data_IF_790617728319
#
_entry.id   IF_790617728319
#
_cell.length_a   1.000
_cell.length_b   1.000
_cell.length_c   1.000
_cell.angle_alpha   90.00
_cell.angle_beta   90.00
_cell.angle_gamma   90.00
#
_symmetry.space_group_name_H-M   'P 1'
#
loop_
_entity.id
_entity.type
_entity.pdbx_description
1 polymer ?
#
# COMPACT_ATOMS: atom_id res chain seq x y z
N UNK A 1 36.10 6.51 26.10
CA UNK A 1 34.85 6.13 27.15
C UNK A 1 34.40 5.60 25.75
N UNK A 2 33.69 4.32 25.73
CA UNK A 2 32.53 3.94 25.05
C UNK A 2 31.36 4.88 25.80
N UNK A 3 30.73 5.31 25.48
CA UNK A 3 29.48 5.41 25.76
C UNK A 3 28.88 4.11 25.74
N UNK A 4 28.03 3.61 26.63
CA UNK A 4 27.41 2.28 26.63
C UNK A 4 25.84 2.99 26.53
N UNK A 5 25.86 2.50 25.06
CA UNK A 5 24.65 2.78 23.99
C UNK A 5 23.76 1.73 25.26
N UNK A 6 22.64 3.05 25.71
CA UNK A 6 21.48 1.87 26.47
C UNK A 6 20.66 0.80 25.11
N UNK A 7 20.83 0.30 25.02
CA UNK A 7 19.97 -1.34 24.08
C UNK A 7 18.95 -0.98 24.59
N UNK A 8 17.84 -0.48 23.86
CA UNK A 8 16.93 0.01 23.84
C UNK A 8 16.38 -1.52 23.86
N UNK A 9 15.06 -2.11 24.26
CA UNK A 9 14.42 -2.93 24.09
C UNK A 9 13.50 -3.08 23.18
N UNK A 10 14.37 -3.51 22.21
CA UNK A 10 13.75 -3.49 20.50
C UNK A 10 12.62 -4.53 20.28
N UNK A 11 12.65 -5.67 21.64
CA UNK A 11 11.33 -6.92 21.16
C UNK A 11 11.11 -6.87 22.53
N UNK A 12 8.99 -7.04 22.51
CA UNK A 12 8.15 -7.32 23.53
C UNK A 12 8.00 -8.43 24.21
N UNK A 13 7.55 -8.98 22.64
CA UNK A 13 7.57 -10.50 22.10
C UNK A 13 8.18 -11.80 22.55
N UNK A 14 8.30 -12.49 23.47
CA UNK A 14 9.29 -13.84 23.53
C UNK A 14 8.93 -14.42 21.89
N UNK A 15 10.70 -15.40 21.80
CA UNK A 15 11.00 -16.00 20.57
C UNK A 15 9.97 -17.19 20.31
N UNK A 16 9.05 -18.19 21.85
CA UNK A 16 7.96 -18.90 21.76
C UNK A 16 6.82 -18.68 21.17
N UNK A 17 6.19 -17.81 21.71
CA UNK A 17 4.99 -16.35 21.36
C UNK A 17 5.05 -16.42 19.38
N UNK A 18 6.03 -15.53 19.70
CA UNK A 18 6.96 -15.24 18.08
C UNK A 18 6.31 -16.40 16.90
N UNK A 19 7.10 -17.65 17.58
CA UNK A 19 7.26 -18.84 16.15
C UNK A 19 5.51 -19.21 16.48
N UNK A 20 4.81 -19.45 17.30
CA UNK A 20 3.55 -19.31 17.03
C UNK A 20 2.46 -18.51 15.98
N UNK A 21 3.12 -17.27 16.00
CA UNK A 21 2.47 -15.81 15.57
C UNK A 21 3.44 -16.33 13.89
N UNK A 22 4.02 -16.92 13.22
CA UNK A 22 4.19 -17.49 11.95
C UNK A 22 2.79 -16.93 10.83
N UNK A 23 3.19 -16.89 9.97
CA UNK A 23 2.85 -16.27 8.61
C UNK A 23 1.40 -17.21 8.62
N UNK A 24 2.14 -18.79 8.51
CA UNK A 24 1.03 -19.91 7.82
C UNK A 24 -0.34 -20.13 9.43
N UNK A 25 0.44 -19.73 10.84
CA UNK A 25 -0.53 -19.60 11.57
C UNK A 25 -1.72 -18.58 11.42
N UNK A 26 -0.89 -17.25 11.51
CA UNK A 26 -1.80 -15.65 10.92
C UNK A 26 -2.86 -16.24 9.99
N UNK A 27 -2.49 -16.84 8.66
CA UNK A 27 -3.41 -17.42 7.67
C UNK A 27 -4.48 -18.78 8.03
N UNK A 28 -4.23 -19.08 8.77
CA UNK A 28 -4.52 -20.67 9.36
C UNK A 28 -5.63 -19.63 10.13
N UNK A 29 -5.43 -18.41 11.34
CA UNK A 29 -6.60 -17.88 11.95
C UNK A 29 -7.37 -17.24 10.74
N UNK A 30 -7.23 -16.15 9.99
CA UNK A 30 -7.94 -15.90 9.47
C UNK A 30 -8.93 -16.54 8.22
N UNK A 31 -8.52 -17.39 7.74
CA UNK A 31 -8.96 -18.78 6.99
C UNK A 31 -10.06 -19.36 8.27
N UNK A 32 -9.76 -19.50 8.67
CA UNK A 32 -10.92 -20.38 9.99
C UNK A 32 -12.13 -19.38 10.46
N UNK A 33 -11.56 -17.82 10.72
CA UNK A 33 -12.79 -16.91 10.55
C UNK A 33 -13.55 -16.50 9.38
N UNK A 34 -13.20 -16.57 8.31
CA UNK A 34 -13.96 -16.15 6.78
C UNK A 34 -14.60 -17.49 6.60
N UNK A 35 -14.07 -18.47 6.44
CA UNK A 35 -14.79 -19.68 5.72
C UNK A 35 -15.99 -19.36 5.66
N UNK A 36 -16.83 -19.35 6.54
CA UNK A 36 -18.41 -19.33 6.26
C UNK A 36 -18.71 -17.66 6.31
N UNK A 37 -17.74 -16.80 5.83
CA UNK A 37 -18.85 -15.45 5.38
C UNK A 37 -17.89 -14.97 3.94
N UNK A 38 -17.26 -16.31 3.11
CA UNK A 38 -16.69 -15.97 1.70
C UNK A 38 -17.56 -17.21 0.90
N UNK A 39 -17.48 -16.10 -0.37
CA UNK A 39 -18.28 -17.42 -1.88
C UNK A 39 -17.25 -17.95 -2.25
N UNK A 40 -16.66 -19.08 -2.48
CA UNK A 40 -15.91 -19.98 -2.68
C UNK A 40 -14.99 -19.42 -3.78
N UNK A 41 -15.46 -18.24 -5.06
CA UNK A 41 -14.45 -17.90 -5.79
C UNK A 41 -13.49 -16.62 -4.88
N UNK A 42 -14.37 -15.82 -3.81
CA UNK A 42 -13.52 -15.09 -2.98
C UNK A 42 -12.57 -15.83 -2.10
N UNK A 43 -12.96 -16.89 -1.25
CA UNK A 43 -12.12 -17.64 -0.76
C UNK A 43 -10.74 -18.35 -1.57
N UNK A 44 -11.20 -18.48 -2.42
CA UNK A 44 -10.24 -18.47 -3.65
C UNK A 44 -9.28 -17.92 -3.81
N UNK A 45 -9.46 -16.71 -4.52
CA UNK A 45 -8.26 -15.47 -4.47
C UNK A 45 -7.74 -15.23 -2.98
N UNK A 46 -8.09 -15.25 -1.98
CA UNK A 46 -7.63 -14.99 -0.60
C UNK A 46 -6.26 -15.76 -0.66
N UNK A 47 -7.07 -17.48 -0.95
CA UNK A 47 -5.80 -17.76 -0.54
C UNK A 47 -4.56 -18.10 -1.78
N UNK A 48 -4.69 -17.79 -3.00
CA UNK A 48 -3.94 -17.41 -3.66
C UNK A 48 -2.89 -16.29 -3.41
N UNK A 49 -3.47 -15.16 -3.17
CA UNK A 49 -2.54 -14.22 -2.49
C UNK A 49 -1.73 -14.35 -0.97
N UNK A 50 -2.68 -15.87 -0.02
CA UNK A 50 -1.80 -15.76 0.82
C UNK A 50 -0.36 -17.03 0.70
N UNK A 51 -0.94 -17.53 -0.70
CA UNK A 51 0.03 -18.89 -0.89
C UNK A 51 0.99 -18.01 -1.63
N UNK A 52 0.82 -16.92 -2.33
CA UNK A 52 2.38 -16.13 -2.76
C UNK A 52 2.88 -15.10 -1.82
N UNK A 53 2.00 -14.98 -0.72
CA UNK A 53 2.81 -14.32 0.35
C UNK A 53 3.92 -14.99 1.31
N UNK A 54 3.46 -16.65 1.54
CA UNK A 54 3.94 -17.23 2.29
C UNK A 54 5.57 -17.90 1.44
N UNK A 55 5.16 -17.86 -0.28
CA UNK A 55 5.85 -18.40 -0.81
C UNK A 55 7.01 -16.98 -1.08
N UNK A 56 6.84 -15.72 -1.00
CA UNK A 56 7.53 -14.81 -0.65
C UNK A 56 8.53 -14.76 -0.05
N UNK A 57 7.89 -14.61 1.47
CA UNK A 57 8.20 -14.38 2.65
C UNK A 57 9.78 -15.95 3.14
N UNK A 58 8.93 -16.98 2.61
CA UNK A 58 10.41 -18.06 2.44
C UNK A 58 11.55 -17.85 1.45
N UNK A 59 11.23 -17.26 0.46
CA UNK A 59 11.85 -17.25 -0.50
C UNK A 59 13.04 -16.20 -0.44
N UNK A 60 12.39 -14.88 0.26
CA UNK A 60 12.97 -14.32 0.38
C UNK A 60 13.99 -13.55 1.72
N UNK A 61 13.29 -14.65 2.72
CA UNK A 61 13.73 -15.10 4.30
C UNK A 61 13.47 -13.50 5.12
N UNK A 62 12.39 -13.31 4.84
CA UNK A 62 11.43 -12.42 5.02
C UNK A 62 11.20 -12.12 6.75
N UNK A 63 11.31 -11.46 7.72
CA UNK A 63 11.59 -11.50 9.13
C UNK A 63 10.66 -10.98 9.77
N UNK A 64 10.15 -9.55 9.05
CA UNK A 64 9.05 -8.84 9.53
C UNK A 64 9.49 -8.00 10.81
N UNK A 65 10.94 -7.66 10.66
CA UNK A 65 11.44 -6.57 11.07
C UNK A 65 11.70 -4.98 11.01
N UNK A 66 11.48 -4.19 11.78
CA UNK A 66 11.79 -2.46 11.39
C UNK A 66 12.97 -2.25 10.73
N UNK A 67 13.99 -3.22 10.22
CA UNK A 67 14.88 -3.06 9.60
C UNK A 67 15.09 -3.42 7.87
N UNK A 68 13.86 -4.28 7.64
CA UNK A 68 13.84 -4.32 6.73
C UNK A 68 12.54 -3.37 5.60
N UNK A 69 13.32 -2.68 4.16
CA UNK A 69 12.56 -1.64 3.50
C UNK A 69 11.41 -2.25 2.71
N UNK A 70 10.14 -2.16 3.38
CA UNK A 70 9.39 -2.54 2.49
C UNK A 70 8.97 -2.29 1.08
N UNK A 71 9.45 -1.07 0.63
CA UNK A 71 9.42 -0.83 -0.94
C UNK A 71 10.40 -1.58 -1.39
N UNK A 72 10.83 -2.24 -1.05
CA UNK A 72 11.91 -3.36 -2.21
C UNK A 72 10.91 -4.52 -2.66
N UNK A 73 9.82 -5.05 -1.92
CA UNK A 73 8.70 -5.67 -1.98
C UNK A 73 7.66 -5.15 -2.78
N UNK A 74 7.34 -3.74 -2.44
CA UNK A 74 6.19 -3.27 -3.77
C UNK A 74 6.63 -3.66 -5.33
N UNK A 75 7.43 -4.45 -6.15
CA UNK A 75 7.66 -4.46 -7.55
C UNK A 75 7.34 -5.73 -7.67
N UNK A 76 7.45 -6.72 -6.94
CA UNK A 76 7.06 -7.87 -7.03
C UNK A 76 5.74 -8.37 -6.52
N UNK A 77 4.90 -7.77 -5.73
CA UNK A 77 3.45 -7.89 -5.39
C UNK A 77 2.74 -6.99 -6.32
N UNK A 78 3.11 -5.61 -7.10
CA UNK A 78 2.83 -5.37 -8.14
C UNK A 78 2.26 -6.53 -9.58
N UNK A 79 3.52 -7.24 -9.81
CA UNK A 79 3.27 -8.14 -10.92
C UNK A 79 2.42 -9.41 -10.45
N UNK A 80 1.75 -9.35 -9.55
CA UNK A 80 0.95 -10.54 -9.05
C UNK A 80 -0.42 -9.08 -9.50
N UNK A 81 -0.47 -8.11 -9.53
CA UNK A 81 -1.58 -7.34 -8.90
C UNK A 81 -2.03 -7.38 -8.03
N UNK A 82 -1.29 -7.06 -6.92
CA UNK A 82 -1.74 -6.84 -5.39
C UNK A 82 -1.49 -5.10 -4.60
N UNK A 83 -1.36 -4.84 -5.48
CA UNK A 83 -1.15 -3.27 -4.83
C UNK A 83 -2.75 -2.84 -5.03
N UNK A 84 -3.54 -2.99 -6.00
CA UNK A 84 -5.04 -2.89 -6.18
C UNK A 84 -5.92 -3.77 -7.03
N UNK A 85 -6.53 -4.18 -6.24
CA UNK A 85 -8.12 -5.00 -7.00
C UNK A 85 -8.99 -4.04 -7.45
N UNK A 86 -9.08 -2.07 -6.53
CA UNK A 86 -10.59 -1.91 -6.60
C UNK A 86 -11.10 -2.00 -8.45
N UNK A 87 -10.50 -2.21 -9.43
CA UNK A 87 -10.78 -1.84 -9.99
C UNK A 87 -9.99 -3.00 -11.14
N UNK A 88 -10.86 -2.71 -12.39
CA UNK A 88 -10.08 -3.71 -13.09
C UNK A 88 -8.82 -3.10 -14.45
N UNK A 89 -9.00 -1.91 -14.44
CA UNK A 89 -7.70 -0.79 -14.36
C UNK A 89 -7.55 -1.19 -16.13
N UNK A 90 -8.53 -1.37 -16.80
CA UNK A 90 -8.54 -1.27 -18.24
C UNK A 90 -7.92 -0.09 -19.42
N UNK A 91 -8.21 1.03 -18.70
CA UNK A 91 -7.75 2.39 -19.24
C UNK A 91 -6.35 2.14 -19.27
N UNK A 92 -5.43 1.24 -18.62
CA UNK A 92 -4.07 0.66 -18.86
C UNK A 92 -3.85 -1.19 -18.85
N UNK A 93 -4.37 -1.19 -19.93
CA UNK A 93 -4.36 -2.57 -19.86
C UNK A 93 -4.03 -3.70 -18.80
N UNK A 94 -4.49 -3.13 -17.88
CA UNK A 94 -4.11 -4.63 -16.61
C UNK A 94 -5.19 -5.96 -16.68
N UNK A 95 -6.69 -5.48 -16.92
CA UNK A 95 -7.60 -6.12 -17.28
C UNK A 95 -7.75 -7.29 -15.78
N UNK A 96 -7.56 -6.41 -14.66
CA UNK A 96 -7.45 -7.07 -13.58
C UNK A 96 -8.72 -8.08 -13.06
N UNK A 97 -8.90 -9.50 -12.88
CA UNK A 97 -9.70 -10.04 -12.52
C UNK A 97 -9.24 -11.34 -11.46
N UNK A 98 -9.92 -11.65 -10.05
CA UNK A 98 -10.96 -10.90 -9.61
C UNK A 98 -10.94 -9.00 -9.58
N UNK A 99 -12.11 -8.31 -9.41
CA UNK A 99 -11.45 -7.10 -8.83
C UNK A 99 -12.57 -6.35 -7.77
N UNK A 100 -12.74 -5.58 -7.67
CA UNK A 100 -13.85 -4.98 -6.49
C UNK A 100 -13.97 -4.70 -5.33
N UNK A 101 -14.82 -4.27 -4.66
CA UNK A 101 -14.29 -3.90 -3.59
C UNK A 101 -14.38 -5.11 -2.05
N UNK A 102 -14.93 -6.40 -2.92
CA UNK A 102 -14.67 -7.36 -2.02
C UNK A 102 -13.16 -8.09 -2.39
N UNK A 103 -13.09 -8.47 -3.26
CA UNK A 103 -11.73 -8.59 -3.78
C UNK A 103 -10.54 -7.84 -2.82
N UNK A 104 -10.79 -6.24 -3.35
CA UNK A 104 -9.97 -5.51 -2.61
C UNK A 104 -9.61 -5.42 -0.97
N UNK A 105 -10.98 -5.99 -0.51
CA UNK A 105 -10.83 -5.87 1.12
C UNK A 105 -9.93 -7.49 1.27
N UNK A 106 -10.06 -8.71 0.59
CA UNK A 106 -9.57 -9.43 1.16
C UNK A 106 -7.96 -9.47 0.88
N UNK A 107 -7.44 -8.65 -0.55
CA UNK A 107 -6.41 -8.11 -1.06
C UNK A 107 -5.55 -7.66 0.83
N UNK A 108 -6.25 -6.72 0.91
CA UNK A 108 -5.97 -5.79 2.26
C UNK A 108 -5.63 -6.76 3.51
N UNK A 109 -6.75 -7.86 3.55
CA UNK A 109 -6.65 -9.04 5.08
C UNK A 109 -5.56 -9.73 4.56
N UNK A 110 -5.19 -10.61 3.43
CA UNK A 110 -4.16 -10.67 3.33
C UNK A 110 -2.65 -10.10 3.47
N UNK A 111 -2.28 -9.03 2.72
CA UNK A 111 -1.15 -8.59 3.24
C UNK A 111 -1.37 -7.83 4.58
N UNK A 112 -1.91 -7.16 5.15
CA UNK A 112 -2.27 -7.18 6.84
C UNK A 112 -2.02 -8.31 7.62
N UNK A 113 -2.47 -9.36 6.85
CA UNK A 113 -1.26 -10.51 7.88
C UNK A 113 -0.27 -11.31 7.38
N UNK A 114 0.42 -10.32 6.15
CA UNK A 114 1.50 -10.34 5.72
C UNK A 114 2.40 -10.09 6.21
N UNK A 115 2.34 -8.54 6.22
CA UNK A 115 2.91 -7.20 6.76
C UNK A 115 2.12 -6.13 7.35
N UNK A 116 2.07 -5.56 8.32
CA UNK A 116 1.09 -4.19 8.64
C UNK A 116 1.60 -3.06 7.50
N UNK A 117 3.06 -3.03 8.09
CA UNK A 117 3.60 -1.85 7.52
C UNK A 117 3.65 -1.94 6.11
N UNK A 118 4.02 -3.18 4.90
CA UNK A 118 3.41 -3.06 3.93
C UNK A 118 2.11 -2.99 3.32
N UNK A 119 1.41 -2.90 4.45
CA UNK A 119 0.00 -2.81 3.76
C UNK A 119 -0.55 -1.30 4.03
N UNK A 120 0.29 -0.71 5.08
CA UNK A 120 -0.52 0.52 5.53
C UNK A 120 0.51 1.18 3.92
N UNK A 121 1.59 1.24 3.70
CA UNK A 121 2.16 1.83 2.61
C UNK A 121 1.57 1.47 1.35
N UNK A 122 1.37 0.23 1.21
CA UNK A 122 0.23 -0.36 -0.05
C UNK A 122 -0.74 0.62 0.22
N UNK A 123 -1.84 0.35 0.94
CA UNK A 123 -3.07 1.44 1.26
C UNK A 123 -2.62 2.97 0.69
N UNK A 124 -1.47 3.68 1.19
CA UNK A 124 -1.25 5.22 0.72
C UNK A 124 -1.33 5.13 -0.25
N UNK A 125 -0.96 4.56 -1.21
CA UNK A 125 -0.56 3.92 -2.84
C UNK A 125 -1.98 3.74 -3.82
N UNK A 126 -2.82 3.27 -2.85
CA UNK A 126 -4.50 3.27 -3.51
C UNK A 126 -5.08 4.60 -2.77
N UNK A 127 -4.67 5.28 -2.38
CA UNK A 127 -5.40 6.35 -1.71
C UNK A 127 -4.76 7.49 -3.08
N UNK A 128 -3.46 7.68 -3.17
CA UNK A 128 -3.16 7.90 -4.83
C UNK A 128 -3.56 7.99 -6.15
N UNK A 129 -3.80 6.14 -6.26
CA UNK A 129 -4.57 5.54 -7.23
C UNK A 129 -5.97 6.06 -7.81
N UNK A 130 -6.41 6.03 -6.63
CA UNK A 130 -8.59 6.37 -6.62
C UNK A 130 -8.35 7.66 -7.62
N UNK A 131 -8.12 9.07 -7.08
CA UNK A 131 -8.17 10.50 -7.98
C UNK A 131 -7.38 10.32 -8.93
N UNK A 132 -6.47 9.34 -9.17
CA UNK A 132 -6.00 9.37 -10.68
C UNK A 132 -7.27 8.24 -11.32
N UNK A 133 -7.51 6.94 -10.98
CA UNK A 133 -8.52 6.54 -12.20
C UNK A 133 -9.95 6.89 -11.63
N UNK A 134 -10.07 8.03 -11.28
CA UNK A 134 -11.85 9.21 -11.47
C UNK A 134 -11.51 10.04 -11.98
N UNK A 135 -10.34 10.44 -12.46
CA UNK A 135 -10.27 11.94 -12.81
C UNK A 135 -8.70 12.22 -13.50
N UNK A 136 -8.30 10.62 -14.42
CA UNK A 136 -7.71 10.84 -15.68
C UNK A 136 -8.02 11.76 -16.59
N UNK A 137 -8.81 11.81 -17.20
CA UNK A 137 -9.68 12.43 -18.31
C UNK A 137 -8.82 11.67 -19.59
N UNK A 138 -8.28 11.04 -19.84
CA UNK A 138 -7.47 10.24 -20.56
C UNK A 138 -6.05 10.89 -21.44
N UNK A 139 -5.79 11.83 -19.83
CA UNK A 139 -4.52 12.33 -19.86
C UNK A 139 -3.53 11.82 -20.16
N UNK A 140 -2.88 11.57 -20.93
CA UNK A 140 -1.37 10.72 -21.17
C UNK A 140 -0.82 10.10 -19.47
N UNK A 141 -0.35 11.67 -19.15
CA UNK A 141 0.75 11.01 -17.98
C UNK A 141 -0.17 10.75 -16.58
N UNK A 142 -1.39 11.01 -16.70
CA UNK A 142 -2.17 9.91 -15.73
C UNK A 142 -2.34 9.24 -15.64
N UNK A 143 -2.36 8.59 -16.99
CA UNK A 143 -2.47 6.87 -17.46
C UNK A 143 -1.41 5.78 -17.23
N UNK A 144 -0.29 7.09 -17.49
CA UNK A 144 1.30 6.42 -16.88
C UNK A 144 1.79 5.95 -15.90
N UNK A 145 1.19 7.46 -14.85
CA UNK A 145 1.31 7.39 -13.77
C UNK A 145 0.68 6.19 -12.86
N UNK A 146 -0.70 6.31 -13.34
CA UNK A 146 -1.84 4.93 -12.68
C UNK A 146 -0.74 3.41 -12.89
N UNK A 147 -0.81 3.62 -14.40
CA UNK A 147 -0.21 2.39 -14.65
C UNK A 147 1.06 1.88 -13.66
N UNK A 148 2.00 3.03 -13.49
CA UNK A 148 3.17 2.79 -12.68
C UNK A 148 2.69 2.58 -11.33
N UNK A 149 1.66 3.29 -10.23
CA UNK A 149 1.34 2.89 -9.10
C UNK A 149 0.77 1.53 -9.01
N UNK A 150 -0.26 1.50 -10.11
CA UNK A 150 -0.86 -0.06 -9.66
C UNK A 150 -0.05 -1.52 -9.96
N UNK A 151 0.97 -1.13 -11.24
CA UNK A 151 1.88 -2.25 -10.96
C UNK A 151 3.22 -2.48 -10.25
N UNK A 152 3.03 -1.25 -9.13
CA UNK A 152 4.44 -1.23 -7.96
C UNK A 152 5.35 -1.00 -9.21
N UNK A 153 5.63 0.03 -9.79
CA UNK A 153 6.83 0.46 -10.68
C UNK A 153 7.50 1.82 -9.50
N UNK A 154 6.58 2.44 -9.18
CA UNK A 154 6.64 3.35 -7.72
C UNK A 154 5.71 3.39 -6.83
N UNK A 155 5.69 3.49 -5.47
CA UNK A 155 4.77 3.87 -4.54
C UNK A 155 3.94 5.17 -5.03
N UNK A 156 2.65 5.47 -4.84
CA UNK A 156 2.02 6.52 -4.43
C UNK A 156 1.82 7.69 -3.15
N UNK A 157 1.64 8.45 -3.33
CA UNK A 157 1.69 9.14 -2.02
C UNK A 157 0.33 10.29 -2.50
N UNK A 158 -0.38 10.54 -1.28
CA UNK A 158 -1.77 11.61 -1.10
C UNK A 158 -0.91 12.59 -0.37
N UNK A 159 -0.92 13.63 -0.55
CA UNK A 159 -1.14 15.10 0.16
C UNK A 159 -2.35 16.03 0.75
N UNK A 160 -2.55 15.27 1.67
CA UNK A 160 -3.88 15.99 1.61
C UNK A 160 -3.36 16.98 3.30
N UNK A 161 -2.81 16.54 4.51
CA UNK A 161 -2.81 17.21 5.60
C UNK A 161 -1.84 17.92 5.87
N UNK A 162 -2.58 19.12 6.47
CA UNK A 162 -0.94 20.10 6.64
C UNK A 162 -0.84 20.93 8.17
N UNK A 163 0.19 21.56 8.56
CA UNK A 163 0.55 21.30 9.73
C UNK A 163 -0.50 22.00 10.94
N UNK A 164 -1.70 23.01 10.11
CA UNK A 164 -2.76 23.48 10.80
C UNK A 164 -3.98 22.50 10.47
N UNK A 165 -4.24 21.68 9.40
CA UNK A 165 -5.06 21.63 8.74
C UNK A 165 -5.27 19.89 8.13
N UNK A 166 -5.77 18.97 9.67
CA UNK A 166 -5.93 17.70 9.72
C UNK A 166 -7.02 16.96 9.19
N UNK A 167 -8.02 17.30 10.29
CA UNK A 167 -9.45 17.12 10.19
C UNK A 167 -10.60 17.80 9.38
N UNK A 168 -9.78 19.49 9.77
CA UNK A 168 -10.41 20.50 8.77
C UNK A 168 -9.65 20.34 7.49
N UNK A 169 -9.56 19.24 6.88
CA UNK A 169 -8.97 19.30 5.24
C UNK A 169 -9.39 20.10 4.26
N UNK A 170 -10.91 20.41 4.45
CA UNK A 170 -11.32 20.97 3.03
C UNK A 170 -11.33 22.80 2.93
N UNK A 171 -10.56 23.18 4.14
CA UNK A 171 -9.94 24.63 4.67
C UNK A 171 -8.32 24.57 5.04
N UNK A 172 -8.21 24.07 3.17
CA UNK A 172 -6.65 23.89 3.14
C UNK A 172 -5.54 25.61 3.19
N UNK A 173 -4.62 25.40 3.38
CA UNK A 173 -4.07 26.98 3.29
C UNK A 173 -2.59 26.90 1.93
N UNK A 174 -2.49 26.02 1.49
CA UNK A 174 -1.84 25.62 0.51
C UNK A 174 -2.57 26.01 -0.62
N UNK A 175 -1.77 27.27 -1.48
CA UNK A 175 -2.38 27.64 -3.00
C UNK A 175 -1.98 27.26 -4.17
N UNK A 176 -3.00 27.65 -5.36
CA UNK A 176 -2.68 26.98 -6.61
C UNK A 176 -2.55 27.94 -7.97
N UNK A 177 -1.31 29.01 -7.88
CA UNK A 177 -1.64 29.72 -9.03
C UNK A 177 -1.33 29.48 -10.28
N UNK A 178 -2.09 29.62 -11.09
CA UNK A 178 -1.81 29.01 -12.32
C UNK A 178 -1.06 30.65 -13.05
N UNK A 179 -0.19 29.82 -14.01
CA UNK A 179 0.75 30.86 -14.46
C UNK A 179 0.23 31.26 -16.10
N UNK A 180 0.38 32.22 -16.67
CA UNK A 180 -0.02 32.59 -18.44
C UNK A 180 0.31 31.88 -19.17
N UNK A 181 1.47 30.90 -19.23
CA UNK A 181 2.42 29.96 -19.79
C UNK A 181 1.75 28.28 -20.09
N UNK A 182 0.64 27.98 -19.30
CA UNK A 182 -0.18 26.71 -18.51
C UNK A 182 0.54 26.22 -18.19
N UNK A 183 1.56 26.56 -17.22
CA UNK A 183 2.34 25.90 -16.16
C UNK A 183 1.21 26.62 -14.96
N UNK A 184 1.53 25.74 -13.25
CA UNK A 184 1.07 26.05 -12.35
C UNK A 184 2.45 26.32 -11.13
N UNK A 185 2.15 27.24 -9.91
CA UNK A 185 2.93 27.71 -8.78
C UNK A 185 2.10 27.12 -7.82
N UNK A 186 2.67 25.69 -7.10
CA UNK A 186 1.96 25.67 -5.73
C UNK A 186 2.99 25.88 -4.65
N UNK A 187 2.06 26.96 -3.64
CA UNK A 187 2.55 27.19 -2.03
C UNK A 187 1.94 26.59 -1.31
N UNK A 188 2.73 25.62 -0.60
CA UNK A 188 1.84 25.18 1.17
C UNK A 188 2.75 24.31 1.51
N UNK A 189 2.56 23.75 2.67
CA UNK A 189 3.49 22.84 3.74
C UNK A 189 2.37 21.45 3.53
N UNK A 190 2.77 20.52 3.74
CA UNK A 190 2.23 18.63 3.97
C UNK A 190 2.63 18.57 4.93
N UNK A 191 2.01 17.46 5.28
CA UNK A 191 3.07 16.50 6.52
C UNK A 191 2.08 15.02 6.90
N UNK A 192 2.58 14.37 7.11
CA UNK A 192 2.16 13.08 7.70
C UNK A 192 2.33 12.14 6.30
N UNK A 193 2.85 12.72 5.33
CA UNK A 193 2.78 11.63 4.20
C UNK A 193 3.16 10.48 3.98
N UNK A 194 2.73 9.64 4.07
CA UNK A 194 2.94 8.60 3.68
C UNK A 194 3.31 8.24 2.43
N UNK A 195 4.59 7.23 2.30
CA UNK A 195 5.49 7.60 0.90
C UNK A 195 6.36 8.49 0.29
N UNK A 196 5.75 9.87 0.62
CA UNK A 196 6.36 10.74 -0.03
C UNK A 196 8.11 11.07 0.17
N UNK A 197 8.96 10.14 0.70
CA UNK A 197 10.06 10.61 0.42
C UNK A 197 10.59 9.39 -0.83
N UNK A 198 9.85 8.36 -0.99
CA UNK A 198 9.99 6.88 -1.94
C UNK A 198 9.47 7.28 -3.29
N UNK A 199 8.11 7.98 -3.27
CA UNK A 199 7.49 8.19 -4.20
C UNK A 199 7.88 8.68 -5.85
N UNK A 200 7.70 8.46 -6.74
CA UNK A 200 8.29 9.40 -8.06
C UNK A 200 6.79 10.35 -8.39
N UNK A 201 5.69 10.24 -7.86
CA UNK A 201 4.66 11.01 -7.82
C UNK A 201 4.06 11.24 -7.14
N UNK A 202 3.53 12.40 -6.85
CA UNK A 202 2.35 12.49 -5.56
C UNK A 202 1.05 13.10 -6.08
N UNK A 203 0.36 12.83 -5.46
CA UNK A 203 -1.51 13.66 -5.85
C UNK A 203 -1.55 14.29 -4.50
N UNK A 204 -1.62 15.70 -5.17
CA UNK A 204 -1.71 16.80 -3.94
C UNK A 204 -3.10 17.46 -4.46
#
# INVERSE_FOLDING_TARGET
MEENKTKYMDQAINDEILEKLSLKNRYQFLNTTMMTALEPDQFNFLRSAEKFCMRYEKKNNIVHSGDEDLYDWIPDFGKEGLISRAHPFEEIDMNYEPNGMATELLRCLALNFFDPQFSMGGGATVLAINPVYYHHENIPIRLEILKKFVTGETPGAILITEPERGSDAVHMLTVLEEKGDGSYVINGEKIYNTNAPKAGYVVA
#
